data_IF_539157231684
#
_entry.id   IF_539157231684
#
_cell.length_a   1.000
_cell.length_b   1.000
_cell.length_c   1.000
_cell.angle_alpha   90.00
_cell.angle_beta   90.00
_cell.angle_gamma   90.00
#
_symmetry.space_group_name_H-M   'P 1'
#
loop_
_entity.id
_entity.type
_entity.pdbx_description
1 polymer ?
#
# COMPACT_ATOMS: atom_id res chain seq x y z
N UNK A 1 1.66 9.46 -16.18
CA UNK A 1 2.92 9.18 -16.35
C UNK A 1 3.67 8.57 -17.68
N UNK A 2 2.57 8.61 -18.56
CA UNK A 2 3.06 8.52 -19.70
C UNK A 2 3.82 9.13 -20.44
N UNK A 3 3.87 10.10 -20.42
CA UNK A 3 4.65 11.61 -20.75
C UNK A 3 5.93 11.36 -20.50
N UNK A 4 6.52 10.42 -19.32
CA UNK A 4 7.76 10.33 -18.87
C UNK A 4 8.42 9.47 -20.28
N UNK A 5 7.79 8.55 -20.97
CA UNK A 5 8.11 7.59 -21.80
C UNK A 5 8.25 8.29 -23.47
N UNK A 6 7.91 9.41 -23.19
CA UNK A 6 8.02 10.63 -24.05
C UNK A 6 9.76 10.97 -24.64
N UNK A 7 10.40 10.66 -23.38
CA UNK A 7 11.62 11.02 -23.55
C UNK A 7 12.82 9.33 -23.98
N UNK A 8 12.72 9.92 -25.12
CA UNK A 8 13.72 8.78 -25.61
C UNK A 8 14.31 7.94 -25.23
N UNK A 9 15.16 8.16 -23.98
CA UNK A 9 16.63 8.00 -23.42
C UNK A 9 15.50 7.14 -22.13
N UNK A 10 14.49 7.26 -21.72
CA UNK A 10 13.66 6.09 -20.52
C UNK A 10 13.26 5.06 -21.32
N UNK A 11 13.92 3.95 -20.65
CA UNK A 11 13.44 3.01 -21.01
C UNK A 11 12.19 2.05 -20.32
N UNK A 12 11.87 2.51 -19.25
CA UNK A 12 10.71 1.98 -18.35
C UNK A 12 10.60 2.64 -17.36
N UNK A 13 8.94 2.97 -16.71
CA UNK A 13 8.71 3.46 -15.28
C UNK A 13 8.12 2.77 -14.38
N UNK A 14 8.05 2.75 -13.23
CA UNK A 14 7.51 1.42 -12.21
C UNK A 14 7.47 1.94 -11.01
N UNK A 15 6.38 1.86 -10.52
CA UNK A 15 5.81 2.74 -9.43
C UNK A 15 5.47 1.70 -7.95
N UNK A 16 5.76 1.35 -6.97
CA UNK A 16 5.39 1.21 -6.03
C UNK A 16 5.12 2.00 -4.49
N UNK A 17 4.74 0.98 -3.81
CA UNK A 17 3.80 1.53 -2.21
C UNK A 17 4.96 0.54 -1.21
N UNK A 18 5.28 1.12 -0.21
CA UNK A 18 6.22 0.51 0.71
C UNK A 18 5.24 1.02 1.86
N UNK A 19 4.84 -0.51 2.59
CA UNK A 19 3.84 -0.56 3.63
C UNK A 19 4.25 -0.48 5.13
N UNK A 20 4.97 -0.28 5.10
CA UNK A 20 5.83 -0.70 6.36
C UNK A 20 7.65 -1.26 6.28
N UNK A 21 7.44 -1.72 7.56
CA UNK A 21 8.55 -3.23 7.86
C UNK A 21 8.29 -4.03 8.54
N UNK A 22 8.73 -5.33 8.13
CA UNK A 22 8.03 -6.66 8.89
C UNK A 22 9.32 -6.87 9.69
N UNK A 23 8.78 -6.31 10.96
CA UNK A 23 9.84 -6.85 12.58
C UNK A 23 9.61 -7.95 12.80
N UNK A 24 9.14 -9.04 12.61
CA UNK A 24 9.07 -10.83 12.63
C UNK A 24 10.47 -11.18 12.28
N UNK A 25 11.64 -10.54 12.17
CA UNK A 25 13.05 -11.07 12.14
C UNK A 25 13.82 -10.05 12.65
N UNK A 26 13.94 -9.76 14.05
CA UNK A 26 14.50 -8.78 14.92
C UNK A 26 15.93 -9.00 14.40
N UNK A 27 16.68 -9.33 13.48
CA UNK A 27 18.11 -8.95 12.84
C UNK A 27 17.99 -7.95 11.23
N UNK A 28 17.07 -7.60 10.25
CA UNK A 28 16.88 -6.78 9.55
C UNK A 28 15.41 -6.82 9.14
N UNK A 29 14.87 -5.71 9.38
CA UNK A 29 13.35 -5.38 9.27
C UNK A 29 13.70 -5.10 7.74
N UNK A 30 12.46 -6.03 6.92
CA UNK A 30 12.07 -6.15 5.28
C UNK A 30 11.22 -4.95 4.93
N UNK A 31 11.87 -4.10 4.01
CA UNK A 31 10.23 -3.16 3.91
C UNK A 31 9.25 -4.37 2.97
N UNK A 32 8.18 -3.98 3.41
CA UNK A 32 7.05 -4.35 2.87
C UNK A 32 6.81 -4.00 1.24
N UNK A 33 7.14 -4.33 0.15
CA UNK A 33 6.83 -3.52 -1.22
C UNK A 33 6.14 -4.19 -1.86
N UNK A 34 5.02 -3.16 -2.64
CA UNK A 34 3.97 -3.75 -3.80
C UNK A 34 4.38 -2.66 -4.54
N UNK A 35 4.21 -3.24 -5.86
CA UNK A 35 4.14 -2.56 -6.97
C UNK A 35 2.59 -1.89 -7.41
N UNK A 36 2.29 -0.48 -7.70
CA UNK A 36 1.47 0.43 -7.78
C UNK A 36 1.07 0.55 -9.37
N UNK A 37 0.20 0.54 -10.30
CA UNK A 37 -0.90 0.43 -10.11
C UNK A 37 -1.37 -1.41 -9.56
N UNK A 38 -2.28 -1.53 -8.61
CA UNK A 38 -2.23 -2.99 -8.21
C UNK A 38 -2.26 -3.86 -9.25
N UNK A 39 -1.37 -4.90 -8.95
CA UNK A 39 -1.69 -5.92 -9.76
C UNK A 39 -1.86 -7.11 -8.69
N UNK A 40 -2.62 -7.94 -8.79
CA UNK A 40 -3.32 -9.09 -7.65
C UNK A 40 -1.93 -10.42 -8.31
N UNK A 41 -1.46 -10.40 -9.22
CA UNK A 41 -0.48 -11.43 -9.25
C UNK A 41 0.66 -11.60 -7.76
N UNK A 42 0.57 -12.52 -7.32
CA UNK A 42 1.06 -13.15 -6.31
C UNK A 42 2.62 -12.70 -6.28
N UNK A 43 3.37 -12.69 -7.53
CA UNK A 43 4.84 -13.11 -7.48
C UNK A 43 5.32 -11.63 -7.53
N UNK A 44 5.08 -10.77 -6.13
CA UNK A 44 5.61 -9.67 -6.21
C UNK A 44 7.66 -9.36 -6.13
N UNK A 45 8.20 -10.32 -6.96
CA UNK A 45 9.47 -10.09 -7.23
C UNK A 45 9.20 -9.76 -8.42
N UNK A 46 9.31 -8.63 -8.80
CA UNK A 46 10.34 -7.87 -10.37
C UNK A 46 11.39 -7.70 -10.24
N UNK A 47 12.10 -7.56 -11.46
CA UNK A 47 13.81 -6.92 -11.81
C UNK A 47 14.02 -5.87 -10.80
N UNK A 48 13.03 -4.87 -10.35
CA UNK A 48 13.49 -3.87 -9.93
C UNK A 48 13.27 -4.22 -8.22
N UNK A 49 13.01 -5.37 -7.80
CA UNK A 49 12.78 -5.10 -5.99
C UNK A 49 13.97 -5.27 -5.27
N UNK A 50 15.02 -5.69 -5.52
CA UNK A 50 16.59 -5.39 -4.59
C UNK A 50 16.61 -4.07 -4.96
N UNK A 51 16.67 -3.24 -5.85
CA UNK A 51 16.59 -1.74 -6.26
C UNK A 51 15.97 -1.03 -4.96
N UNK A 52 14.83 -1.65 -5.48
CA UNK A 52 13.17 -0.87 -4.87
C UNK A 52 13.57 -0.78 -3.24
N UNK A 53 14.18 -1.76 -2.65
CA UNK A 53 14.69 -2.49 -1.39
C UNK A 53 16.00 -1.36 -0.52
N UNK A 54 16.76 -1.49 -2.03
CA UNK A 54 17.88 -0.41 -1.05
C UNK A 54 17.24 0.83 -0.45
N UNK A 55 16.59 1.33 -2.08
CA UNK A 55 15.98 2.87 -2.20
C UNK A 55 15.11 2.83 -0.94
N UNK A 56 14.49 1.73 -0.21
CA UNK A 56 13.43 2.08 0.84
C UNK A 56 14.59 2.24 2.42
N UNK A 57 15.71 1.40 2.12
CA UNK A 57 16.45 1.47 3.44
C UNK A 57 16.96 2.87 3.51
N UNK A 58 17.62 3.42 2.74
CA UNK A 58 19.09 4.19 2.53
C UNK A 58 18.79 5.36 1.43
N UNK A 59 17.60 5.08 0.18
CA UNK A 59 17.51 6.50 -1.01
C UNK A 59 17.19 7.39 0.03
N UNK A 60 17.05 8.62 -0.68
CA UNK A 60 16.77 9.81 -0.10
C UNK A 60 14.99 10.33 -0.45
N UNK A 61 14.68 11.51 0.04
CA UNK A 61 13.50 12.10 -0.35
C UNK A 61 13.24 12.99 -1.51
N UNK A 62 12.46 12.60 -2.69
CA UNK A 62 12.55 13.77 -4.05
C UNK A 62 13.35 13.21 -5.15
N UNK A 63 13.46 13.81 -6.27
CA UNK A 63 14.11 13.20 -6.83
C UNK A 63 15.61 12.63 -6.73
N UNK A 64 16.16 11.77 -6.93
CA UNK A 64 17.34 11.35 -6.83
C UNK A 64 17.96 10.07 -7.87
N UNK A 65 19.38 9.88 -7.45
CA UNK A 65 19.73 9.20 -8.87
C UNK A 65 20.49 8.01 -7.94
N UNK A 66 20.49 6.69 -8.89
CA UNK A 66 21.25 5.63 -8.35
C UNK A 66 21.99 4.61 -9.68
N UNK A 67 23.54 3.94 -9.38
CA UNK A 67 24.02 3.24 -10.73
C UNK A 67 23.33 1.96 -10.16
N UNK A 68 23.14 1.18 -11.08
CA UNK A 68 23.06 -0.23 -10.23
C UNK A 68 23.44 -1.15 -11.36
N UNK A 69 24.48 -2.13 -11.59
CA UNK A 69 24.86 -3.12 -12.60
C UNK A 69 24.94 -2.42 -14.16
N UNK A 70 25.97 -0.95 -14.09
CA UNK A 70 26.14 -0.26 -15.10
C UNK A 70 24.59 0.29 -15.79
N UNK A 71 23.90 0.46 -15.39
CA UNK A 71 22.29 0.71 -15.68
C UNK A 71 22.15 2.36 -14.85
N UNK A 72 21.57 3.11 -15.07
CA UNK A 72 21.57 4.19 -14.42
C UNK A 72 19.44 4.43 -14.48
N UNK A 73 19.37 4.46 -12.69
CA UNK A 73 17.75 5.06 -12.51
C UNK A 73 18.06 6.10 -11.97
N UNK A 74 16.91 6.58 -12.12
CA UNK A 74 16.25 8.04 -11.50
C UNK A 74 15.11 7.53 -10.91
N UNK A 75 14.65 7.72 -9.20
CA UNK A 75 14.07 7.88 -8.51
C UNK A 75 13.62 8.96 -7.56
N UNK A 76 11.85 8.86 -7.46
CA UNK A 76 11.01 9.81 -7.16
C UNK A 76 10.64 9.26 -5.70
N UNK A 77 10.94 9.37 -4.56
CA UNK A 77 10.41 8.80 -3.59
C UNK A 77 9.40 9.94 -2.50
N UNK A 78 7.92 9.81 -2.37
CA UNK A 78 7.36 10.79 -1.95
C UNK A 78 7.12 10.03 -0.13
N UNK A 79 6.48 10.62 0.45
CA UNK A 79 5.73 10.05 1.94
C UNK A 79 6.75 9.93 2.55
N UNK A 80 8.29 9.61 2.36
CA UNK A 80 9.22 8.57 3.79
C UNK A 80 8.93 8.97 4.65
N UNK A 81 8.78 7.91 5.33
CA UNK A 81 8.01 8.08 7.17
C UNK A 81 6.79 8.10 7.50
N UNK A 82 5.98 7.82 6.52
CA UNK A 82 4.71 7.45 6.76
C UNK A 82 3.79 6.55 5.89
N UNK A 83 3.88 5.36 5.96
CA UNK A 83 3.66 4.40 5.43
C UNK A 83 1.96 4.42 4.94
N UNK A 84 1.94 3.88 3.26
CA UNK A 84 2.79 3.30 2.31
C UNK A 84 3.22 4.75 2.11
N UNK A 85 4.59 4.38 1.60
CA UNK A 85 5.31 5.43 1.44
C UNK A 85 5.78 5.33 -0.09
N UNK A 86 5.50 6.07 -0.87
CA UNK A 86 5.48 5.78 -2.40
C UNK A 86 6.53 6.40 -3.11
N UNK A 87 6.94 5.24 -4.24
CA UNK A 87 8.64 5.04 -4.77
C UNK A 87 8.08 5.25 -6.38
N UNK A 88 8.48 5.89 -7.16
CA UNK A 88 8.38 5.95 -8.82
C UNK A 88 9.89 5.30 -9.12
N UNK A 89 10.16 4.15 -9.88
CA UNK A 89 11.50 4.16 -10.50
C UNK A 89 11.61 3.74 -11.74
N UNK A 90 12.26 4.91 -11.90
CA UNK A 90 12.84 5.29 -13.89
C UNK A 90 14.09 4.91 -14.60
N UNK A 91 13.87 4.28 -15.33
CA UNK A 91 14.74 3.03 -15.68
C UNK A 91 15.30 3.88 -16.85
N UNK A 92 16.94 4.60 -17.14
CA UNK A 92 17.22 5.60 -18.51
C UNK A 92 18.00 6.70 -17.46
N UNK A 93 18.09 7.48 -18.37
CA UNK A 93 19.09 8.52 -18.04
C UNK A 93 18.05 10.26 -18.78
N UNK A 94 18.78 10.98 -18.23
CA UNK A 94 17.62 12.63 -18.66
C UNK A 94 18.90 13.56 -19.21
N UNK A 95 18.64 14.35 -19.32
CA UNK A 95 19.37 15.72 -19.91
C UNK A 95 19.18 16.60 -18.68
N UNK A 96 20.07 17.47 -19.08
CA UNK A 96 19.54 18.98 -17.78
C UNK A 96 17.80 19.24 -18.02
N UNK A 97 17.78 19.57 -18.94
CA UNK A 97 16.49 20.22 -19.57
C UNK A 97 14.94 19.24 -18.89
N UNK A 98 15.60 17.48 -19.49
CA UNK A 98 14.22 16.86 -18.93
C UNK A 98 14.34 16.50 -17.57
N UNK A 99 15.53 16.74 -16.81
CA UNK A 99 15.72 16.61 -15.56
C UNK A 99 15.08 17.46 -14.59
N UNK A 100 14.64 18.76 -15.19
CA UNK A 100 13.82 19.55 -14.61
C UNK A 100 12.01 19.50 -14.82
N UNK A 101 11.89 19.01 -15.74
CA UNK A 101 11.05 18.34 -16.37
C UNK A 101 10.28 17.40 -15.38
N UNK A 102 11.27 16.76 -15.13
CA UNK A 102 11.49 15.24 -13.69
C UNK A 102 11.01 15.92 -12.52
N UNK A 103 11.71 16.98 -12.21
CA UNK A 103 11.11 17.10 -10.63
C UNK A 103 9.99 18.17 -10.65
N UNK A 104 9.76 18.55 -11.96
CA UNK A 104 8.47 19.72 -11.64
C UNK A 104 7.25 19.00 -11.60
N UNK A 105 7.25 17.50 -12.43
CA UNK A 105 5.96 16.54 -12.44
C UNK A 105 6.51 15.65 -11.03
N UNK A 106 7.50 15.56 -10.58
CA UNK A 106 7.61 14.95 -9.21
C UNK A 106 6.85 15.51 -8.31
N UNK A 107 6.95 17.19 -8.06
CA UNK A 107 6.51 17.79 -6.80
C UNK A 107 4.98 17.90 -7.66
N UNK A 108 4.48 17.90 -8.45
CA UNK A 108 3.26 18.00 -9.02
C UNK A 108 2.74 16.47 -8.09
N UNK A 109 3.31 15.47 -8.48
CA UNK A 109 2.97 13.52 -8.23
C UNK A 109 2.83 13.94 -6.81
N UNK A 110 3.84 14.36 -6.04
CA UNK A 110 4.26 14.62 -4.78
C UNK A 110 2.82 15.04 -3.60
N UNK A 111 2.38 16.26 -4.50
CA UNK A 111 1.11 17.36 -4.01
C UNK A 111 -0.08 16.11 -4.22
N UNK A 112 -0.39 16.02 -5.39
CA UNK A 112 -1.07 14.31 -5.99
C UNK A 112 -1.55 13.77 -4.87
N UNK A 113 -0.68 13.08 -4.41
CA UNK A 113 -0.57 11.37 -3.61
C UNK A 113 -1.01 12.24 -2.05
N UNK A 114 -0.28 13.14 -1.71
CA UNK A 114 -0.85 13.48 -0.03
C UNK A 114 -2.50 13.87 -0.19
N UNK A 115 -3.04 14.62 -1.50
CA UNK A 115 -4.12 14.65 -1.60
C UNK A 115 -5.00 13.51 -1.61
N UNK A 116 -4.47 12.66 -2.33
CA UNK A 116 -5.16 11.03 -2.47
C UNK A 116 -4.86 10.85 -1.54
N UNK A 117 -3.88 10.03 -0.62
CA UNK A 117 -3.73 9.78 0.85
C UNK A 117 -5.23 10.41 2.02
N UNK A 118 -4.85 11.80 1.80
CA UNK A 118 -6.12 11.99 2.90
C UNK A 118 -7.93 11.86 2.63
N UNK A 119 -7.43 11.43 1.21
CA UNK A 119 -9.26 11.17 0.65
C UNK A 119 -9.11 9.67 0.34
N UNK A 120 -8.26 8.84 0.28
CA UNK A 120 -8.31 7.32 0.34
C UNK A 120 -8.36 6.92 1.79
N UNK A 121 -8.17 7.32 2.66
CA UNK A 121 -7.87 7.22 4.35
C UNK A 121 -8.60 7.60 5.42
N UNK A 122 -8.88 6.41 6.16
CA UNK A 122 -9.51 7.13 7.64
C UNK A 122 -8.48 8.00 8.02
N UNK A 123 -8.35 8.96 8.73
CA UNK A 123 -7.82 10.20 9.51
C UNK A 123 -7.72 9.77 10.45
N UNK A 124 -8.15 8.73 11.50
CA UNK A 124 -7.71 7.87 12.26
C UNK A 124 -7.28 6.88 12.84
N UNK A 125 -7.60 5.72 11.80
CA UNK A 125 -7.13 4.98 11.90
C UNK A 125 -6.04 4.70 10.73
N UNK A 126 -6.22 4.86 9.70
CA UNK A 126 -5.14 5.08 8.51
C UNK A 126 -4.96 4.11 7.88
N UNK A 127 -6.36 3.23 8.00
CA UNK A 127 -6.63 1.87 7.08
C UNK A 127 -7.62 2.86 5.41
N UNK A 128 -7.95 1.83 4.91
CA UNK A 128 -8.48 2.96 3.34
C UNK A 128 -9.76 3.23 4.28
N UNK A 129 -10.35 4.44 3.62
CA UNK A 129 -11.47 4.58 3.63
C UNK A 129 -13.20 3.67 3.20
N UNK A 130 -13.96 4.02 3.78
CA UNK A 130 -15.60 3.14 2.90
C UNK A 130 -15.88 3.84 1.32
N UNK A 131 -15.31 5.09 1.06
CA UNK A 131 -15.02 5.67 -0.34
C UNK A 131 -14.09 4.93 -1.60
N UNK A 132 -13.03 4.57 -0.62
CA UNK A 132 -11.99 3.53 -1.63
C UNK A 132 -12.55 2.29 -2.14
N UNK A 133 -13.32 1.87 -1.03
CA UNK A 133 -14.04 0.08 -1.32
C UNK A 133 -14.48 -0.08 -2.32
N UNK A 134 -14.94 1.06 -3.12
CA UNK A 134 -15.90 0.65 -4.49
C UNK A 134 -14.53 0.80 -5.55
N UNK A 135 -13.87 1.87 -5.53
CA UNK A 135 -12.39 1.64 -6.56
C UNK A 135 -11.70 0.35 -6.49
N UNK A 136 -11.90 0.11 -5.26
CA UNK A 136 -11.10 -1.65 -4.97
C UNK A 136 -11.32 -2.71 -5.23
N UNK A 137 -13.02 -2.50 -5.28
CA UNK A 137 -13.85 -4.01 -4.91
C UNK A 137 -13.58 -4.15 -6.94
N UNK A 138 -13.99 -2.93 -7.56
CA UNK A 138 -13.51 -2.93 -9.52
C UNK A 138 -12.64 -3.38 -9.68
N UNK A 139 -11.43 -3.54 -9.07
CA UNK A 139 -9.99 -3.91 -9.06
C UNK A 139 -10.04 -5.32 -9.39
N UNK A 140 -10.50 -5.99 -8.30
CA UNK A 140 -10.63 -7.47 -7.55
C UNK A 140 -11.36 -7.96 -8.54
N UNK A 141 -12.77 -7.54 -9.10
CA UNK A 141 -13.25 -7.45 -9.80
C UNK A 141 -12.89 -8.02 -11.53
N UNK A 142 -12.28 -6.71 -11.58
CA UNK A 142 -11.56 -6.87 -12.65
C UNK A 142 -10.25 -7.83 -13.27
N UNK A 143 -9.95 -7.95 -11.78
CA UNK A 143 -8.45 -9.10 -12.26
C UNK A 143 -8.91 -10.28 -12.30
N UNK A 144 -10.17 -11.13 -11.79
CA UNK A 144 -10.48 -12.35 -11.66
C UNK A 144 -11.23 -12.39 -13.38
N UNK A 145 -12.27 -11.30 -13.46
CA UNK A 145 -12.38 -11.12 -15.13
C UNK A 145 -11.40 -11.69 -16.23
N UNK A 146 -10.37 -11.45 -15.92
CA UNK A 146 -8.79 -11.39 -16.89
C UNK A 146 -8.31 -12.42 -16.33
N UNK A 147 -8.80 -13.42 -15.54
CA UNK A 147 -7.68 -14.71 -14.90
C UNK A 147 -9.13 -15.64 -14.53
N UNK A 148 -9.73 -15.79 -15.68
CA UNK A 148 -10.46 -17.06 -15.58
C UNK A 148 -10.05 -18.61 -14.71
N UNK A 149 -9.13 -19.16 -15.14
CA UNK A 149 -8.00 -20.24 -14.69
C UNK A 149 -7.56 -20.28 -13.16
N UNK A 150 -7.94 -18.85 -12.59
CA UNK A 150 -7.39 -18.54 -11.13
C UNK A 150 -7.78 -19.38 -10.27
N UNK A 151 -7.36 -20.41 -9.45
CA UNK A 151 -8.24 -21.35 -8.63
C UNK A 151 -7.94 -20.84 -7.09
N UNK A 152 -7.34 -19.65 -6.69
CA UNK A 152 -8.05 -18.84 -5.87
C UNK A 152 -8.57 -17.82 -5.73
N UNK A 153 -9.47 -17.57 -4.80
CA UNK A 153 -10.51 -16.44 -4.56
C UNK A 153 -10.29 -15.33 -3.48
N UNK A 154 -11.18 -14.17 -3.80
CA UNK A 154 -11.28 -13.30 -3.25
C UNK A 154 -12.37 -13.56 -1.75
N UNK A 155 -12.37 -13.43 -0.30
CA UNK A 155 -13.71 -13.10 0.46
C UNK A 155 -13.79 -12.06 0.84
N UNK A 156 -14.69 -11.43 1.39
CA UNK A 156 -15.21 -9.99 2.09
C UNK A 156 -15.57 -10.73 3.32
N UNK A 157 -14.75 -9.65 4.73
CA UNK A 157 -15.29 -9.92 5.85
C UNK A 157 -15.80 -8.36 6.40
N UNK A 158 -17.01 -8.10 6.59
CA UNK A 158 -17.19 -7.19 7.49
C UNK A 158 -17.12 -7.68 9.68
N UNK A 159 -16.72 -6.79 10.04
CA UNK A 159 -16.10 -6.88 11.55
C UNK A 159 -16.80 -5.61 12.47
N UNK A 160 -17.34 -5.83 13.26
CA UNK A 160 -17.79 -4.88 14.41
C UNK A 160 -17.06 -4.93 15.56
N UNK A 161 -17.11 -4.13 16.20
CA UNK A 161 -16.75 -3.56 17.58
C UNK A 161 -17.58 -3.83 18.62
N UNK A 162 -18.03 -5.08 19.29
CA UNK A 162 -19.08 -5.03 19.95
C UNK A 162 -18.89 -4.26 21.38
N UNK A 163 -20.23 -3.91 21.45
CA UNK A 163 -20.50 -2.63 22.73
C UNK A 163 -19.99 -1.35 22.42
N UNK A 164 -19.17 -1.09 21.43
CA UNK A 164 -18.22 0.13 21.04
C UNK A 164 -19.19 1.60 21.59
N UNK A 165 -20.45 1.74 21.52
CA UNK A 165 -20.95 2.32 22.49
C UNK A 165 -20.69 3.04 23.77
N UNK A 166 -20.46 1.70 24.71
CA UNK A 166 -20.95 1.61 25.74
C UNK A 166 -19.73 1.67 26.42
N UNK A 167 -18.52 1.80 25.71
CA UNK A 167 -16.81 2.20 25.96
C UNK A 167 -16.97 3.33 25.52
N UNK A 168 -17.46 4.13 24.52
CA UNK A 168 -17.71 5.60 24.46
C UNK A 168 -18.52 6.47 25.93
N UNK A 169 -19.37 5.92 25.92
CA UNK A 169 -19.88 6.13 27.12
C UNK A 169 -19.72 6.41 28.60
N UNK A 170 -18.87 5.45 28.77
CA UNK A 170 -18.32 4.85 30.14
C UNK A 170 -17.04 5.62 30.42
N UNK A 171 -16.17 5.71 29.04
CA UNK A 171 -14.49 6.69 29.06
C UNK A 171 -14.31 7.61 28.68
N UNK A 172 -15.64 7.96 27.76
CA UNK A 172 -14.93 9.24 26.56
C UNK A 172 -14.72 8.62 24.99
N UNK A 173 -15.21 9.45 23.89
CA UNK A 173 -14.97 9.25 22.69
C UNK A 173 -13.21 9.47 22.54
N UNK A 174 -12.03 9.91 23.16
CA UNK A 174 -11.28 9.33 23.33
C UNK A 174 -10.07 8.47 23.50
N UNK A 175 -10.95 7.86 24.64
CA UNK A 175 -10.78 6.32 24.81
C UNK A 175 -11.01 5.10 23.61
N UNK A 176 -12.65 5.62 22.70
CA UNK A 176 -13.26 5.28 21.67
C UNK A 176 -11.93 5.19 20.31
N UNK A 177 -11.59 6.22 20.12
CA UNK A 177 -10.06 6.67 19.72
C UNK A 177 -8.95 5.76 19.66
N UNK A 178 -8.62 5.43 20.95
CA UNK A 178 -7.90 5.02 20.87
C UNK A 178 -7.95 3.06 20.35
N UNK A 179 -9.08 2.65 21.02
CA UNK A 179 -9.83 1.01 20.97
C UNK A 179 -9.45 1.11 19.01
N UNK A 180 -10.29 1.77 18.43
CA UNK A 180 -10.04 2.10 16.87
C UNK A 180 -8.94 1.88 16.22
N UNK A 181 -7.64 2.68 16.98
CA UNK A 181 -6.24 2.36 16.76
C UNK A 181 -5.44 1.45 16.66
N UNK A 182 -6.08 1.03 17.76
CA UNK A 182 -5.51 -0.33 18.56
C UNK A 182 -6.15 -1.66 17.39
N UNK A 183 -7.19 -1.53 17.13
CA UNK A 183 -8.22 -3.02 16.52
C UNK A 183 -7.67 -2.42 14.68
N UNK A 184 -7.17 -1.49 14.56
CA UNK A 184 -6.47 -1.48 13.24
C UNK A 184 -5.18 -2.02 12.91
N UNK A 185 -4.35 -1.76 14.44
CA UNK A 185 -3.41 -2.14 14.73
C UNK A 185 -3.21 -3.66 14.60
N UNK A 186 -3.96 -4.49 15.21
CA UNK A 186 -4.35 -5.83 15.10
C UNK A 186 -4.70 -6.25 13.47
N UNK A 187 -5.86 -5.68 12.74
CA UNK A 187 -5.81 -5.64 11.76
C UNK A 187 -4.07 -5.58 10.73
N UNK A 188 -3.99 -4.86 10.67
CA UNK A 188 -2.20 -4.70 10.09
C UNK A 188 -1.29 -5.81 10.25
N UNK A 189 -1.15 -6.51 11.49
CA UNK A 189 -0.03 -7.20 12.08
C UNK A 189 -0.79 -8.69 11.97
N UNK A 190 -2.25 -9.05 11.40
CA UNK A 190 -2.46 -10.50 11.48
C UNK A 190 -3.19 -10.53 9.96
N UNK A 191 -3.73 -9.43 8.99
CA UNK A 191 -3.70 -9.84 7.39
C UNK A 191 -2.50 -9.73 6.42
N UNK A 192 -2.58 -10.12 5.66
CA UNK A 192 -1.26 -10.12 4.34
C UNK A 192 -1.74 -8.75 4.50
N UNK A 193 -0.72 -8.35 3.82
CA UNK A 193 -0.28 -7.11 2.74
C UNK A 193 -1.32 -6.86 1.11
N UNK A 194 -1.51 -8.06 0.95
CA UNK A 194 -2.42 -8.84 -0.21
C UNK A 194 -3.84 -8.34 -0.14
N UNK A 195 -3.74 -8.23 1.77
CA UNK A 195 -5.31 -7.94 1.65
C UNK A 195 -5.77 -6.53 1.75
N UNK A 196 -7.04 -6.70 1.62
CA UNK A 196 -7.54 -4.62 1.64
C UNK A 196 -8.34 -4.17 3.04
N UNK A 197 -7.36 -3.91 4.05
CA UNK A 197 -8.15 -3.09 5.05
C UNK A 197 -8.71 -1.82 4.98
N UNK A 198 -9.85 -2.06 5.85
CA UNK A 198 -10.65 -0.80 5.36
C UNK A 198 -11.38 -0.28 7.33
N UNK A 199 -11.50 0.98 7.09
CA UNK A 199 -12.74 0.84 8.11
C UNK A 199 -14.00 1.70 7.26
N UNK A 200 -14.88 0.98 7.56
CA UNK A 200 -16.41 1.01 6.74
C UNK A 200 -16.84 2.26 7.33
N UNK A 201 -17.67 1.96 8.66
CA UNK A 201 -18.45 2.66 9.51
C UNK A 201 -17.63 3.63 10.64
N UNK A 202 -18.24 3.97 11.52
CA UNK A 202 -17.66 4.25 13.15
C UNK A 202 -16.67 3.78 13.90
N UNK A 203 -17.47 2.22 13.92
CA UNK A 203 -16.73 1.10 15.14
C UNK A 203 -17.00 -0.09 13.67
N UNK A 204 -17.75 0.04 12.51
CA UNK A 204 -17.26 -1.28 11.59
C UNK A 204 -15.81 -1.17 10.65
N UNK A 205 -15.22 -2.26 10.60
CA UNK A 205 -14.27 -2.32 9.56
C UNK A 205 -14.30 -3.26 8.65
N UNK A 206 -13.79 -3.71 7.69
CA UNK A 206 -13.99 -4.63 5.74
C UNK A 206 -12.59 -5.05 5.74
N UNK A 207 -12.50 -6.08 5.83
CA UNK A 207 -11.26 -6.41 5.03
C UNK A 207 -11.92 -7.25 3.65
N UNK A 208 -10.79 -7.61 2.28
CA UNK A 208 -11.05 -7.80 1.64
C UNK A 208 -9.48 -8.96 1.77
N UNK A 209 -9.90 -10.57 1.79
CA UNK A 209 -8.77 -11.61 2.01
C UNK A 209 -8.41 -11.96 0.31
N UNK A 210 -7.78 -11.70 0.06
CA UNK A 210 -7.25 -11.77 -1.62
C UNK A 210 -6.52 -13.24 -1.93
N UNK A 211 -6.73 -13.43 -3.16
CA UNK A 211 -5.61 -15.01 -3.19
C UNK A 211 -5.75 -16.28 -2.38
N UNK A 212 -7.13 -16.70 -1.85
CA UNK A 212 -6.74 -17.85 -0.97
C UNK A 212 -8.46 -18.58 -1.04
N UNK A 213 -7.84 -19.91 -0.21
CA UNK A 213 -9.24 -20.99 -0.50
C UNK A 213 -10.50 -20.61 0.73
N UNK A 214 -11.28 -20.98 0.95
CA UNK A 214 -12.26 -20.78 2.16
C UNK A 214 -11.61 -21.27 3.35
N UNK A 215 -11.20 -22.06 3.43
CA UNK A 215 -10.28 -22.59 4.88
C UNK A 215 -9.14 -21.50 5.43
N UNK A 216 -8.38 -21.07 4.39
CA UNK A 216 -7.49 -20.21 3.94
C UNK A 216 -7.98 -18.82 5.01
N UNK A 217 -8.87 -17.90 4.31
CA UNK A 217 -10.06 -17.08 4.62
C UNK A 217 -10.62 -17.51 5.89
N UNK A 218 -11.06 -18.27 6.76
CA UNK A 218 -11.56 -18.61 7.85
C UNK A 218 -10.36 -18.64 9.07
N UNK A 219 -9.68 -19.62 8.65
CA UNK A 219 -8.02 -19.52 9.61
C UNK A 219 -7.58 -17.99 10.14
N UNK A 220 -7.56 -17.32 8.74
CA UNK A 220 -7.29 -15.90 9.55
C UNK A 220 -8.13 -14.86 9.90
N UNK A 221 -9.60 -15.11 9.85
CA UNK A 221 -10.51 -14.33 10.42
C UNK A 221 -10.49 -15.06 12.02
N UNK A 222 -10.36 -16.26 12.33
CA UNK A 222 -9.99 -17.10 13.27
C UNK A 222 -9.28 -16.69 14.31
N UNK A 223 -7.76 -16.26 13.25
CA UNK A 223 -6.45 -15.63 14.11
C UNK A 223 -6.83 -14.43 14.99
N UNK A 224 -7.81 -13.76 13.89
CA UNK A 224 -7.97 -11.96 13.80
C UNK A 224 -8.96 -12.05 15.11
N UNK A 225 -10.00 -12.92 14.96
CA UNK A 225 -10.89 -12.60 16.34
C UNK A 225 -10.21 -13.67 17.61
N UNK A 226 -8.96 -14.05 17.40
CA UNK A 226 -8.37 -14.33 19.01
C UNK A 226 -7.57 -13.04 19.88
N UNK A 227 -6.62 -12.52 18.44
CA UNK A 227 -6.01 -11.53 18.76
C UNK A 227 -6.51 -10.15 19.34
N UNK A 228 -7.57 -9.88 18.97
CA UNK A 228 -8.78 -8.72 19.65
C UNK A 228 -8.88 -9.26 21.01
#
# INVERSE_FOLDING_TARGET
MNTLLEIDTIEKVSSYEILGRNYRDERTPEPLIRKFPLSLAEDFKDEFTDIVRDISLHGETGVSFLTCDRQEYIYIYVNRGEPPEKLVLIKGVVDEYNLEVVRGLAKIYDHQIRLFDTKERDILTRLNNRQTLSSTFEQVLDFYRNNANNELNSYIALLDIDHFKTINDKFGHLYGDEVLIHFANIMRTTFRHSDFLFRYGGEEFLVIINQTDENGALAVLERFRLAV
#
